data_IF_204805785535
#
_entry.id   IF_204805785535
#
_cell.length_a   1.000
_cell.length_b   1.000
_cell.length_c   1.000
_cell.angle_alpha   90.00
_cell.angle_beta   90.00
_cell.angle_gamma   90.00
#
_symmetry.space_group_name_H-M   'P 1'
#
loop_
_entity.id
_entity.type
_entity.pdbx_description
1 polymer ?
#
# COMPACT_ATOMS: atom_id res chain seq x y z
N UNK A 1 -37.33 52.43 -42.44
CA UNK A 1 -37.27 53.83 -41.91
C UNK A 1 -36.11 53.68 -41.29
N UNK A 2 -34.86 54.27 -41.62
CA UNK A 2 -33.95 55.40 -41.21
C UNK A 2 -33.98 55.80 -40.03
N UNK A 3 -33.08 55.28 -39.27
CA UNK A 3 -31.85 55.87 -39.98
C UNK A 3 -30.25 55.62 -39.09
N UNK A 4 -29.57 55.72 -39.71
CA UNK A 4 -27.42 55.93 -38.85
C UNK A 4 -27.38 57.25 -38.04
N UNK A 5 -27.10 56.98 -36.79
CA UNK A 5 -26.72 58.20 -35.80
C UNK A 5 -25.11 57.92 -35.42
N UNK A 6 -24.43 58.44 -36.22
CA UNK A 6 -23.46 58.41 -35.53
C UNK A 6 -23.27 59.51 -34.89
N UNK A 7 -22.13 59.98 -33.52
CA UNK A 7 -21.66 60.87 -33.04
C UNK A 7 -20.59 60.61 -32.04
N UNK A 8 -19.44 60.51 -32.15
CA UNK A 8 -18.24 60.58 -31.15
C UNK A 8 -18.32 62.18 -30.68
N UNK A 9 -17.28 62.46 -29.63
CA UNK A 9 -17.64 63.73 -28.68
C UNK A 9 -17.30 62.91 -27.13
N UNK A 10 -16.86 63.23 -25.89
CA UNK A 10 -14.80 63.18 -25.81
C UNK A 10 -14.89 63.02 -24.40
N UNK A 11 -13.55 62.73 -23.97
CA UNK A 11 -12.58 63.24 -22.86
C UNK A 11 -12.91 63.84 -21.60
N UNK A 12 -12.86 62.88 -20.62
CA UNK A 12 -12.37 63.80 -19.61
C UNK A 12 -11.50 62.53 -18.55
N UNK A 13 -9.88 62.99 -18.73
CA UNK A 13 -8.98 62.57 -17.80
C UNK A 13 -9.02 63.05 -16.54
N UNK A 14 -9.14 63.26 -15.08
CA UNK A 14 -8.77 63.35 -14.29
C UNK A 14 -8.26 62.42 -13.13
N UNK A 15 -6.94 62.59 -13.23
CA UNK A 15 -6.16 62.07 -12.30
C UNK A 15 -6.07 62.98 -11.11
N UNK A 16 -6.39 62.33 -9.62
CA UNK A 16 -6.83 62.67 -8.72
C UNK A 16 -6.59 61.67 -7.69
N UNK A 17 -5.47 61.12 -7.21
CA UNK A 17 -5.27 60.64 -6.16
C UNK A 17 -6.69 59.93 -4.95
N UNK A 18 -7.08 58.53 -5.03
CA UNK A 18 -7.48 58.31 -3.66
C UNK A 18 -6.85 56.45 -3.38
N UNK A 19 -5.49 56.77 -2.41
CA UNK A 19 -5.52 55.39 -2.21
C UNK A 19 -6.09 54.86 -1.28
N UNK A 20 -7.48 53.77 -2.07
CA UNK A 20 -7.70 52.65 -1.67
C UNK A 20 -7.08 51.46 -0.78
N UNK A 21 -6.68 51.94 0.10
CA UNK A 21 -6.04 50.74 0.56
C UNK A 21 -6.77 49.67 1.06
N UNK A 22 -6.51 49.06 -0.16
CA UNK A 22 -7.31 47.73 0.28
C UNK A 22 -6.19 46.78 1.27
N UNK A 23 -6.76 46.75 2.41
CA UNK A 23 -5.83 45.18 3.14
C UNK A 23 -6.00 44.50 2.42
N UNK A 24 -5.73 43.77 1.20
CA UNK A 24 -5.38 42.82 0.86
C UNK A 24 -4.38 41.99 2.62
N UNK A 25 -5.90 41.07 3.69
CA UNK A 25 -5.34 40.30 4.42
C UNK A 25 -4.41 39.21 3.13
N UNK A 26 -2.98 39.51 4.03
CA UNK A 26 -1.86 38.39 3.51
C UNK A 26 -1.99 37.34 4.12
N UNK A 27 -3.14 36.28 3.44
CA UNK A 27 -3.62 35.54 3.46
C UNK A 27 -2.20 34.21 3.22
N UNK A 28 -1.44 33.71 3.99
CA UNK A 28 0.33 33.54 4.06
C UNK A 28 -0.22 32.27 2.67
N UNK A 29 0.05 32.85 1.39
CA UNK A 29 0.20 31.96 0.76
C UNK A 29 1.79 31.93 0.39
N UNK A 30 2.44 31.04 1.28
CA UNK A 30 3.43 30.72 1.70
C UNK A 30 3.37 28.79 1.72
N UNK A 31 3.19 28.61 0.18
CA UNK A 31 2.71 27.18 0.57
C UNK A 31 4.70 26.76 0.77
N UNK A 32 4.45 25.95 1.79
CA UNK A 32 6.13 25.51 2.13
C UNK A 32 6.80 24.67 1.32
N UNK A 33 7.51 25.75 0.61
CA UNK A 33 8.81 25.41 -0.34
C UNK A 33 9.94 24.45 0.31
N UNK A 34 9.89 24.49 1.57
CA UNK A 34 10.68 24.02 2.52
C UNK A 34 10.08 22.16 2.34
N UNK A 35 9.15 22.29 2.92
CA UNK A 35 8.47 21.07 2.62
C UNK A 35 8.41 20.27 1.69
N UNK A 36 8.15 20.70 0.42
CA UNK A 36 7.84 20.17 -0.66
C UNK A 36 9.08 19.93 -1.24
N UNK A 37 10.50 20.59 -0.96
CA UNK A 37 11.56 20.12 -1.29
C UNK A 37 12.31 18.74 -0.28
N UNK A 38 11.44 18.90 0.68
CA UNK A 38 11.96 17.86 1.51
C UNK A 38 11.38 15.70 1.14
N UNK A 39 9.76 16.52 0.76
CA UNK A 39 8.96 15.54 0.45
C UNK A 39 9.76 15.05 -1.09
N UNK A 40 9.76 15.92 -2.19
CA UNK A 40 10.33 15.60 -3.52
C UNK A 40 11.96 14.62 -3.08
N UNK A 41 12.60 15.60 -2.32
CA UNK A 41 14.17 15.00 -1.88
C UNK A 41 13.86 12.98 -1.51
N UNK A 42 12.85 12.96 -0.30
CA UNK A 42 12.28 11.75 0.28
C UNK A 42 11.79 10.52 -1.02
N UNK A 43 10.81 11.20 -2.19
CA UNK A 43 10.47 10.72 -3.39
C UNK A 43 11.37 9.92 -4.49
N UNK A 44 12.78 10.54 -4.68
CA UNK A 44 13.80 9.62 -5.13
C UNK A 44 14.53 9.13 -4.28
N UNK A 45 14.27 9.02 -2.93
CA UNK A 45 15.05 7.86 -2.34
C UNK A 45 14.17 6.15 -2.79
N UNK A 46 12.58 6.57 -3.12
CA UNK A 46 11.71 5.58 -2.88
C UNK A 46 12.89 4.93 -4.22
N UNK A 47 12.78 3.22 -4.47
CA UNK A 47 13.09 2.31 -5.13
C UNK A 47 12.47 2.26 -6.52
N UNK A 48 11.17 2.02 -6.12
CA UNK A 48 9.82 1.63 -7.31
C UNK A 48 8.99 2.40 -7.39
N UNK A 49 8.40 2.69 -8.51
CA UNK A 49 7.41 3.44 -8.99
C UNK A 49 6.41 3.03 -8.43
N UNK A 50 5.59 2.13 -8.29
CA UNK A 50 4.91 1.68 -7.25
C UNK A 50 4.57 2.83 -5.80
N UNK A 51 6.03 2.69 -4.86
CA UNK A 51 6.41 3.14 -3.57
C UNK A 51 5.94 4.52 -3.61
N UNK A 52 6.27 5.25 -4.81
CA UNK A 52 6.30 6.71 -5.31
C UNK A 52 5.15 7.22 -5.34
N UNK A 53 4.28 6.48 -5.97
CA UNK A 53 2.56 6.54 -6.50
C UNK A 53 2.10 6.40 -5.08
N UNK A 54 2.47 5.63 -4.32
CA UNK A 54 1.76 5.65 -2.48
C UNK A 54 2.14 6.90 -1.97
N UNK A 55 3.43 7.06 -2.06
CA UNK A 55 3.93 8.50 -1.31
C UNK A 55 3.14 9.68 -1.59
N UNK A 56 2.94 9.67 -2.85
CA UNK A 56 2.67 10.93 -3.67
C UNK A 56 0.81 11.20 -3.32
N UNK A 57 0.27 9.85 -3.05
CA UNK A 57 -0.71 9.55 -2.33
C UNK A 57 -1.10 9.91 -1.31
N UNK A 58 0.36 9.39 -0.30
CA UNK A 58 -0.05 10.13 1.44
C UNK A 58 0.44 11.23 1.45
N UNK A 59 1.18 11.87 0.79
CA UNK A 59 1.53 13.30 0.76
C UNK A 59 0.83 14.27 -0.13
N UNK A 60 -0.40 13.74 -0.55
CA UNK A 60 -1.36 14.80 -1.28
C UNK A 60 -0.51 15.47 -1.98
N UNK A 61 0.31 14.98 -3.33
CA UNK A 61 1.12 15.41 -3.86
C UNK A 61 2.20 16.05 -3.49
N UNK A 62 2.77 16.04 -2.59
CA UNK A 62 4.10 16.44 -1.99
C UNK A 62 3.41 17.72 -1.01
N UNK A 63 1.80 17.88 -0.53
CA UNK A 63 1.81 19.40 0.16
C UNK A 63 1.82 18.85 1.50
N UNK A 64 1.64 17.59 2.23
CA UNK A 64 1.44 17.24 3.07
C UNK A 64 2.70 16.16 4.03
N UNK A 65 3.08 16.48 5.19
CA UNK A 65 3.86 15.24 5.79
C UNK A 65 3.44 13.93 5.62
N UNK A 66 4.59 13.13 5.15
CA UNK A 66 4.22 11.66 5.29
C UNK A 66 4.44 10.69 6.86
N UNK A 67 4.00 10.31 7.32
CA UNK A 67 4.36 9.34 8.55
C UNK A 67 5.80 8.87 8.15
N UNK A 68 6.91 8.81 9.02
CA UNK A 68 7.63 8.29 7.91
C UNK A 68 7.52 6.70 8.39
N UNK A 69 7.06 6.10 9.35
CA UNK A 69 6.79 4.09 9.00
C UNK A 69 5.95 4.17 7.81
N UNK A 70 4.94 4.84 6.89
CA UNK A 70 4.67 4.83 5.72
C UNK A 70 5.41 4.92 4.49
N UNK A 71 6.34 6.10 4.72
CA UNK A 71 7.45 6.18 3.75
C UNK A 71 8.70 5.11 3.72
N UNK A 72 8.68 4.29 4.84
CA UNK A 72 9.81 3.05 5.23
C UNK A 72 9.24 2.35 4.33
N UNK A 73 7.74 1.53 4.55
CA UNK A 73 7.01 0.81 4.25
C UNK A 73 6.81 0.84 2.54
N UNK A 74 6.88 2.23 1.71
CA UNK A 74 6.49 2.61 0.41
C UNK A 74 8.63 1.96 0.19
N UNK A 75 9.51 2.62 0.65
CA UNK A 75 10.37 1.97 0.52
C UNK A 75 11.02 0.47 0.21
N UNK A 76 9.98 -0.53 0.74
CA UNK A 76 10.18 -1.38 0.47
C UNK A 76 9.16 -2.71 0.31
N UNK A 77 8.19 -1.70 -0.83
CA UNK A 77 7.34 -2.58 -1.93
C UNK A 77 8.40 -3.14 -3.34
N UNK A 78 8.26 -4.13 -3.04
CA UNK A 78 8.73 -5.16 -3.81
C UNK A 78 7.98 -5.04 -5.35
N UNK A 79 8.75 -5.00 -6.51
CA UNK A 79 8.33 -5.29 -7.68
C UNK A 79 8.64 -6.32 -7.99
N UNK A 80 7.68 -7.31 -8.50
CA UNK A 80 8.42 -8.90 -9.42
C UNK A 80 7.73 -8.75 -10.93
N UNK A 81 8.82 -8.55 -11.11
CA UNK A 81 9.02 -8.65 -12.99
C UNK A 81 10.05 -7.52 -13.45
N UNK A 82 10.99 -8.02 -14.59
CA UNK A 82 11.18 -7.37 -15.54
C UNK A 82 11.00 -6.30 -16.00
N UNK A 83 10.80 -4.74 -15.93
CA UNK A 83 9.89 -3.89 -16.51
C UNK A 83 8.82 -3.99 -16.29
N UNK A 84 8.42 -3.86 -15.16
CA UNK A 84 7.09 -3.34 -14.30
C UNK A 84 7.15 -2.22 -13.61
N UNK A 85 8.84 -1.59 -13.25
CA UNK A 85 8.99 -0.35 -13.10
C UNK A 85 8.56 1.02 -13.81
N UNK A 86 8.95 -0.16 -14.91
CA UNK A 86 8.63 1.11 -16.29
C UNK A 86 7.02 1.30 -16.72
N UNK A 87 6.04 0.73 -16.18
CA UNK A 87 4.96 0.96 -16.61
C UNK A 87 3.96 1.75 -15.57
N UNK A 88 4.03 3.32 -16.04
CA UNK A 88 3.15 4.71 -15.99
C UNK A 88 1.92 4.44 -16.03
N UNK A 89 1.30 3.13 -15.95
CA UNK A 89 0.15 2.93 -16.49
C UNK A 89 -0.94 2.49 -15.07
N UNK A 90 -1.83 3.93 -14.96
CA UNK A 90 -3.41 3.96 -14.12
C UNK A 90 -3.95 2.69 -15.15
N UNK A 91 -4.02 1.20 -14.86
CA UNK A 91 -5.36 0.57 -14.98
C UNK A 91 -5.10 -0.73 -14.62
N UNK A 92 -5.22 -1.32 -13.44
CA UNK A 92 -6.44 -2.66 -13.04
C UNK A 92 -5.46 -3.57 -13.75
N UNK A 93 -4.53 -4.51 -12.73
CA UNK A 93 -4.49 -6.05 -12.27
C UNK A 93 -2.66 -5.49 -11.67
N UNK A 94 -3.17 -5.30 -10.60
CA UNK A 94 -2.41 -6.18 -9.27
C UNK A 94 -1.17 -5.20 -9.42
N UNK A 95 -0.78 -4.32 -8.59
CA UNK A 95 0.45 -3.79 -7.97
C UNK A 95 1.54 -5.08 -7.85
N UNK A 96 2.32 -5.90 -8.71
CA UNK A 96 3.24 -6.65 -8.88
C UNK A 96 3.93 -7.52 -7.69
N UNK A 97 2.73 -8.01 -7.23
CA UNK A 97 2.85 -9.11 -6.12
C UNK A 97 3.77 -10.55 -6.58
N UNK A 98 5.01 -10.32 -6.28
CA UNK A 98 5.12 -12.18 -6.97
C UNK A 98 4.28 -13.40 -7.04
N UNK A 99 3.63 -13.36 -8.01
CA UNK A 99 3.48 -14.64 -8.68
C UNK A 99 2.34 -14.66 -10.21
N UNK A 100 3.33 -14.50 -10.98
CA UNK A 100 2.28 -15.29 -12.35
C UNK A 100 2.70 -16.81 -12.25
N UNK A 101 1.71 -17.66 -12.10
CA UNK A 101 1.75 -19.35 -11.82
C UNK A 101 2.31 -19.75 -11.03
N UNK A 102 1.68 -19.95 -9.76
CA UNK A 102 2.13 -20.84 -9.45
C UNK A 102 2.35 -20.78 -7.95
N UNK A 103 2.73 -19.75 -6.74
CA UNK A 103 3.49 -19.32 -5.55
C UNK A 103 5.50 -20.40 -6.03
N UNK A 104 5.41 -19.97 -6.43
CA UNK A 104 7.22 -20.11 -6.52
C UNK A 104 7.62 -17.71 -6.49
N UNK A 105 8.88 -18.10 -6.08
CA UNK A 105 9.90 -17.19 -5.61
C UNK A 105 11.55 -16.99 -6.16
N UNK A 106 11.23 -17.94 -7.15
CA UNK A 106 12.76 -18.25 -8.06
C UNK A 106 13.85 -17.25 -8.26
N UNK A 107 15.50 -17.05 -7.69
CA UNK A 107 15.76 -15.95 -8.33
C UNK A 107 15.21 -14.56 -7.16
N UNK A 108 14.23 -14.39 -6.61
CA UNK A 108 13.94 -13.04 -5.64
C UNK A 108 15.05 -13.10 -4.74
N UNK A 109 15.89 -12.16 -4.83
CA UNK A 109 16.75 -11.57 -3.64
C UNK A 109 16.90 -10.42 -3.00
N UNK A 110 17.27 -10.52 -2.20
CA UNK A 110 16.97 -9.20 -1.12
C UNK A 110 17.16 -9.39 0.47
N UNK A 111 16.63 -8.85 1.66
CA UNK A 111 16.50 -9.19 2.88
C UNK A 111 14.89 -9.93 3.39
N UNK A 112 13.97 -8.75 2.69
CA UNK A 112 12.55 -8.83 3.31
C UNK A 112 11.59 -8.21 2.06
N UNK A 113 10.88 -9.41 2.20
CA UNK A 113 9.40 -8.92 1.19
C UNK A 113 8.62 -8.16 2.14
N UNK A 114 8.02 -7.20 1.24
CA UNK A 114 7.25 -6.17 2.27
C UNK A 114 6.38 -5.07 1.31
N UNK A 115 6.07 -4.22 2.47
CA UNK A 115 5.08 -3.02 1.29
C UNK A 115 3.93 -3.47 1.64
N UNK A 116 3.45 -2.14 2.01
CA UNK A 116 1.54 -2.48 1.52
C UNK A 116 1.71 -2.71 -0.11
N UNK A 117 -0.02 -3.68 -0.22
CA UNK A 117 -0.67 -4.02 -1.34
C UNK A 117 -1.77 -3.74 -1.93
N UNK A 118 -2.50 -3.34 -2.90
CA UNK A 118 -3.70 -2.85 -3.20
C UNK A 118 -3.83 -1.86 -2.91
N UNK A 119 -3.88 -0.95 -2.71
CA UNK A 119 -3.64 0.48 -2.22
C UNK A 119 -2.63 1.12 -1.48
N UNK A 120 -2.58 2.23 -1.33
CA UNK A 120 -1.62 3.50 -0.39
C UNK A 120 -2.03 3.36 0.74
N UNK A 121 -1.47 2.77 2.06
CA UNK A 121 -1.89 2.87 3.43
C UNK A 121 -1.80 4.25 3.93
N UNK A 122 -2.70 4.53 4.55
CA UNK A 122 -2.91 6.47 4.27
C UNK A 122 -3.11 6.75 6.33
N UNK A 123 -2.61 5.58 6.93
CA UNK A 123 -2.19 5.99 8.66
C UNK A 123 -1.95 4.48 8.63
N UNK A 124 -1.49 3.97 10.46
CA UNK A 124 -0.66 3.06 10.55
C UNK A 124 -1.46 2.31 11.36
N UNK A 125 -2.75 2.72 12.15
CA UNK A 125 -3.43 2.74 13.42
C UNK A 125 -3.91 1.18 13.31
N UNK A 126 -4.63 0.83 11.51
CA UNK A 126 -5.11 -0.74 12.07
C UNK A 126 -3.33 -1.71 11.78
N UNK A 127 -2.65 -1.19 11.27
CA UNK A 127 -1.72 -1.75 10.66
C UNK A 127 -1.38 -2.29 12.87
N UNK A 128 -0.91 -1.35 13.19
CA UNK A 128 -0.53 -1.69 14.62
C UNK A 128 -1.61 -2.37 15.38
N UNK A 129 -2.74 -2.12 15.28
CA UNK A 129 -3.80 -3.29 15.94
C UNK A 129 -3.08 -4.57 15.61
N UNK A 130 -2.98 -4.93 13.84
CA UNK A 130 -2.59 -6.06 13.58
C UNK A 130 -1.72 -6.70 13.91
N UNK A 131 -0.35 -6.54 13.99
CA UNK A 131 0.81 -6.64 14.61
C UNK A 131 1.00 -6.99 15.97
N UNK A 132 -0.29 -6.26 16.96
CA UNK A 132 -0.16 -6.94 18.04
C UNK A 132 -1.17 -8.09 18.12
N UNK A 133 -2.08 -8.57 17.33
CA UNK A 133 -3.09 -9.55 17.27
C UNK A 133 -1.95 -10.77 17.02
N UNK A 134 -1.00 -10.15 15.85
CA UNK A 134 -0.08 -11.49 15.40
C UNK A 134 0.73 -12.07 16.55
N UNK A 135 0.82 -11.21 17.74
CA UNK A 135 1.49 -12.08 19.02
C UNK A 135 0.64 -13.02 19.56
N UNK A 136 -0.28 -13.56 19.61
CA UNK A 136 -0.95 -14.68 19.36
C UNK A 136 -0.86 -15.70 18.80
N UNK A 137 0.10 -15.88 17.76
CA UNK A 137 0.60 -16.81 17.34
C UNK A 137 2.26 -17.18 17.31
N UNK A 138 3.12 -16.10 17.62
CA UNK A 138 4.44 -16.50 18.31
C UNK A 138 4.99 -17.51 18.36
N UNK A 139 4.36 -18.58 19.30
CA UNK A 139 4.78 -19.91 19.70
C UNK A 139 4.87 -21.08 18.34
N UNK A 140 4.46 -20.56 17.20
CA UNK A 140 4.52 -20.87 15.83
C UNK A 140 6.05 -20.89 15.19
N UNK A 141 6.65 -21.41 15.35
CA UNK A 141 7.99 -21.03 14.93
C UNK A 141 8.05 -21.16 12.90
N UNK A 142 9.15 -19.66 13.18
CA UNK A 142 9.32 -18.99 11.13
C UNK A 142 7.87 -18.15 11.03
N UNK A 143 7.07 -18.12 12.17
CA UNK A 143 5.89 -17.06 11.40
C UNK A 143 6.30 -15.72 11.36
N UNK A 144 5.81 -15.00 10.20
CA UNK A 144 6.18 -13.48 9.94
C UNK A 144 4.97 -12.77 11.02
N UNK A 145 5.34 -12.31 12.15
CA UNK A 145 4.81 -11.26 12.95
C UNK A 145 4.49 -9.90 12.26
N UNK A 146 5.30 -9.59 11.62
CA UNK A 146 5.50 -8.24 11.03
C UNK A 146 5.21 -8.59 8.92
N UNK A 147 3.53 -8.91 8.55
CA UNK A 147 3.67 -9.50 6.74
C UNK A 147 4.18 -8.39 6.09
N UNK A 148 4.28 -6.81 6.59
CA UNK A 148 5.03 -6.26 6.06
C UNK A 148 6.33 -5.78 5.98
N UNK A 149 7.20 -6.30 6.42
CA UNK A 149 8.41 -6.90 6.67
C UNK A 149 9.49 -7.94 6.70
N UNK A 150 8.47 -8.96 5.49
CA UNK A 150 8.63 -10.61 6.10
C UNK A 150 9.74 -11.19 5.52
N UNK A 151 10.81 -11.95 5.96
CA UNK A 151 12.59 -12.27 5.34
C UNK A 151 11.81 -12.91 4.36
N UNK A 152 12.63 -12.65 3.17
CA UNK A 152 12.48 -13.65 1.73
C UNK A 152 12.66 -15.14 2.09
N UNK A 153 13.42 -15.12 2.84
CA UNK A 153 13.85 -17.08 3.08
C UNK A 153 12.45 -17.50 3.93
N UNK A 154 12.41 -16.89 5.11
CA UNK A 154 10.81 -17.12 5.48
C UNK A 154 9.59 -17.62 4.55
N UNK A 155 9.60 -16.58 3.69
CA UNK A 155 8.23 -16.39 2.60
C UNK A 155 8.30 -17.36 1.85
N UNK A 156 9.74 -18.37 1.12
CA UNK A 156 10.08 -19.34 0.62
C UNK A 156 10.26 -20.53 0.95
N UNK A 157 10.44 -20.64 2.16
CA UNK A 157 10.05 -21.54 3.15
C UNK A 157 8.08 -22.21 3.34
N UNK A 158 7.66 -21.00 3.71
CA UNK A 158 6.27 -21.26 3.45
C UNK A 158 5.89 -21.44 2.37
N UNK A 159 6.02 -21.09 1.30
CA UNK A 159 5.28 -21.18 -0.31
C UNK A 159 5.90 -22.44 -0.75
N UNK A 160 7.19 -22.85 -0.46
CA UNK A 160 7.80 -24.63 -0.62
C UNK A 160 6.97 -25.56 0.32
N UNK A 161 6.49 -25.44 0.96
CA UNK A 161 5.48 -26.02 2.27
C UNK A 161 4.32 -25.90 1.57
N UNK A 162 3.70 -24.82 1.18
CA UNK A 162 1.88 -24.70 0.87
C UNK A 162 2.11 -25.60 -0.32
N UNK A 163 3.18 -25.85 -1.58
CA UNK A 163 3.59 -26.48 -2.89
C UNK A 163 3.86 -28.15 -2.38
N UNK A 164 4.49 -28.41 -1.53
CA UNK A 164 4.63 -29.74 -1.04
C UNK A 164 3.60 -30.38 -0.13
N UNK A 165 2.84 -29.41 0.35
CA UNK A 165 1.60 -29.90 1.35
C UNK A 165 0.09 -30.01 0.84
N UNK A 166 -0.35 -31.66 0.96
CA UNK A 166 -1.68 -31.58 0.26
C UNK A 166 -2.28 -31.87 1.52
N UNK A 167 -3.71 -31.29 1.93
CA UNK A 167 -4.17 -31.64 2.85
C UNK A 167 -5.06 -32.77 2.77
N UNK A 168 -5.07 -33.36 3.80
CA UNK A 168 -6.82 -34.58 3.62
C UNK A 168 -7.98 -33.91 3.37
N UNK A 169 -9.05 -35.21 3.38
CA UNK A 169 -10.47 -34.15 3.33
C UNK A 169 -10.74 -33.64 4.56
N UNK A 170 -10.37 -34.16 5.95
CA UNK A 170 -10.81 -33.64 6.76
C UNK A 170 -10.30 -32.53 6.88
N UNK A 171 -8.87 -32.09 6.89
CA UNK A 171 -8.11 -31.24 6.86
C UNK A 171 -8.75 -30.34 6.33
N UNK A 172 -9.13 -30.04 4.70
CA UNK A 172 -9.32 -29.47 4.04
C UNK A 172 -11.00 -28.76 4.27
N UNK A 173 -11.65 -29.27 5.00
CA UNK A 173 -13.17 -29.35 5.64
C UNK A 173 -12.83 -27.77 6.70
N UNK A 174 -11.77 -27.88 7.54
CA UNK A 174 -10.98 -26.82 8.53
C UNK A 174 -10.52 -25.70 7.57
N UNK A 175 -9.78 -26.03 6.81
CA UNK A 175 -9.47 -24.81 6.00
C UNK A 175 -10.26 -24.35 5.22
N UNK A 176 -11.56 -24.86 4.66
CA UNK A 176 -12.44 -24.25 3.83
C UNK A 176 -13.47 -23.20 4.81
N UNK A 177 -13.88 -23.95 5.92
CA UNK A 177 -14.23 -23.34 7.06
C UNK A 177 -13.91 -21.95 7.25
N UNK A 178 -12.41 -21.68 7.56
CA UNK A 178 -11.15 -20.60 8.01
C UNK A 178 -12.01 -20.00 6.61
N UNK A 179 -11.39 -20.17 5.42
CA UNK A 179 -12.11 -19.61 4.55
C UNK A 179 -13.24 -18.74 3.98
N UNK A 180 -14.39 -19.26 4.53
CA UNK A 180 -15.53 -18.91 4.18
C UNK A 180 -15.89 -18.09 5.87
N UNK A 181 -15.44 -17.90 6.68
CA UNK A 181 -15.07 -17.06 7.89
C UNK A 181 -14.30 -15.75 7.99
N UNK A 182 -13.10 -15.51 7.68
CA UNK A 182 -12.32 -14.86 7.14
C UNK A 182 -12.66 -13.61 6.24
N UNK A 183 -12.58 -12.20 6.40
CA UNK A 183 -12.46 -11.40 5.88
C UNK A 183 -11.98 -11.17 4.31
N UNK A 184 -10.45 -11.30 5.25
CA UNK A 184 -9.25 -10.83 4.17
C UNK A 184 -8.65 -12.81 3.26
N UNK A 185 -9.09 -13.61 3.66
CA UNK A 185 -8.56 -15.22 3.53
C UNK A 185 -7.28 -14.98 3.45
N UNK A 186 -6.23 -15.89 2.54
CA UNK A 186 -4.97 -15.71 2.91
C UNK A 186 -4.71 -14.63 2.51
N UNK A 187 -4.87 -14.10 1.74
CA UNK A 187 -4.98 -12.87 0.77
C UNK A 187 -6.07 -12.06 -0.24
N UNK A 188 -6.71 -11.17 -0.10
CA UNK A 188 -7.20 -10.53 -1.43
C UNK A 188 -6.73 -11.64 -2.70
N UNK A 189 -5.44 -11.27 -2.76
CA UNK A 189 -4.83 -11.22 -4.20
C UNK A 189 -3.97 -12.69 -4.20
N UNK A 190 -3.85 -13.23 -5.13
CA UNK A 190 -3.10 -14.82 -5.24
C UNK A 190 -1.66 -14.28 -5.69
N UNK A 191 -1.25 -13.65 -4.93
CA UNK A 191 0.31 -13.14 -4.49
C UNK A 191 1.17 -13.91 -3.78
N UNK A 192 2.43 -13.73 -3.69
CA UNK A 192 3.14 -14.50 -2.47
C UNK A 192 3.00 -14.55 -1.13
N UNK A 193 2.30 -13.67 -0.61
CA UNK A 193 1.64 -13.34 0.44
C UNK A 193 0.14 -14.46 1.01
N UNK A 194 -0.05 -14.21 -0.38
CA UNK A 194 -0.69 -15.43 -0.12
C UNK A 194 -0.80 -17.05 -0.05
N UNK A 195 0.19 -16.86 -0.88
CA UNK A 195 1.10 -18.49 -0.72
C UNK A 195 1.90 -19.02 0.60
N UNK A 196 2.18 -17.82 1.32
CA UNK A 196 2.99 -18.03 2.92
C UNK A 196 1.87 -17.99 3.62
N UNK A 197 0.55 -17.45 3.48
CA UNK A 197 -0.50 -17.26 4.31
C UNK A 197 -1.18 -19.06 4.39
N UNK A 198 -0.99 -19.41 2.96
CA UNK A 198 -1.67 -21.18 2.85
C UNK A 198 -0.97 -22.19 3.34
N UNK A 199 0.58 -22.28 3.09
CA UNK A 199 1.56 -22.69 4.12
C UNK A 199 1.05 -22.65 5.36
N UNK A 200 1.43 -21.35 6.10
CA UNK A 200 1.10 -21.46 7.71
C UNK A 200 -0.41 -22.32 7.93
N UNK A 201 -1.35 -21.40 7.06
CA UNK A 201 -2.68 -22.60 7.43
C UNK A 201 -2.53 -24.12 7.19
N UNK A 202 -2.49 -24.31 6.53
CA UNK A 202 -1.70 -26.07 6.39
C UNK A 202 -1.14 -26.23 7.41
N UNK A 203 0.28 -25.98 7.44
CA UNK A 203 0.84 -26.04 8.84
C UNK A 203 -0.16 -26.48 9.98
N UNK A 204 -0.59 -24.97 10.87
CA UNK A 204 -1.86 -24.94 11.43
C UNK A 204 -2.61 -26.48 11.42
N UNK A 205 -3.23 -26.46 10.65
CA UNK A 205 -4.19 -27.62 10.58
C UNK A 205 -3.71 -28.76 10.85
N UNK A 206 -2.91 -29.20 10.09
CA UNK A 206 -1.65 -30.57 10.07
C UNK A 206 -1.07 -30.62 11.25
N UNK A 207 -0.46 -29.87 12.39
CA UNK A 207 -0.05 -29.60 13.35
C UNK A 207 -1.33 -29.92 14.71
N UNK A 208 -2.94 -29.46 14.15
CA UNK A 208 -4.15 -29.67 15.14
C UNK A 208 -3.58 -29.07 16.62
N UNK A 209 -2.60 -27.31 15.99
CA UNK A 209 -2.51 -26.51 16.93
C UNK A 209 -3.46 -25.06 17.05
N UNK A 210 -4.32 -25.28 15.91
CA UNK A 210 -5.39 -24.18 15.38
C UNK A 210 -6.51 -24.89 15.19
N UNK A 211 -7.85 -24.00 15.12
CA UNK A 211 -9.05 -24.60 14.75
C UNK A 211 -9.46 -23.53 13.68
N UNK A 212 -10.55 -23.40 12.80
CA UNK A 212 -10.64 -22.53 11.74
C UNK A 212 -10.91 -20.80 12.29
N UNK A 213 -11.17 -20.65 13.47
CA UNK A 213 -11.30 -19.32 13.68
C UNK A 213 -10.12 -18.56 14.09
N UNK A 214 -9.39 -19.29 14.71
CA UNK A 214 -7.90 -19.03 14.91
C UNK A 214 -6.75 -18.87 13.29
N UNK A 215 -7.16 -19.94 12.52
CA UNK A 215 -6.50 -19.62 11.62
C UNK A 215 -7.38 -18.58 10.81
N UNK A 216 -8.39 -18.04 10.66
CA UNK A 216 -9.49 -16.77 9.98
C UNK A 216 -8.65 -15.90 10.79
N UNK A 217 -8.77 -15.57 11.60
CA UNK A 217 -8.43 -14.44 12.31
C UNK A 217 -6.37 -14.08 12.55
N UNK A 218 -5.88 -14.97 12.16
CA UNK A 218 -4.55 -14.97 11.44
C UNK A 218 -4.31 -14.50 10.35
N UNK A 219 -5.52 -14.73 9.25
CA UNK A 219 -5.71 -14.01 8.22
C UNK A 219 -5.69 -12.87 8.18
N UNK A 220 -6.93 -12.32 8.56
CA UNK A 220 -7.67 -10.77 8.88
C UNK A 220 -6.34 -10.44 9.65
N UNK A 221 -5.71 -10.54 10.28
CA UNK A 221 -4.63 -9.88 11.54
C UNK A 221 -3.08 -9.77 10.54
N UNK A 222 -2.83 -10.75 9.57
CA UNK A 222 -1.68 -10.54 8.59
C UNK A 222 -1.94 -10.14 7.48
N UNK A 223 -2.99 -9.22 7.43
CA UNK A 223 -3.61 -7.72 6.05
C UNK A 223 -1.85 -7.16 5.96
N UNK A 224 -2.03 -7.26 4.71
CA UNK A 224 -0.96 -6.39 3.90
C UNK A 224 -1.37 -4.89 3.24
N UNK A 225 -2.81 -4.86 3.00
CA UNK A 225 -3.80 -4.05 2.24
C UNK A 225 -3.27 -2.34 2.83
N UNK A 226 -3.62 -1.51 1.84
CA UNK A 226 -3.41 -0.31 2.50
C UNK A 226 -5.09 0.23 3.41
N UNK A 227 -5.50 -0.39 2.68
CA UNK A 227 -7.11 -0.30 3.07
C UNK A 227 -8.13 -0.21 2.02
#
# INVERSE_FOLDING_TARGET
>A
MNKNVKISIAVALLLVGGALYFSFSKNNAGTDTTLAAKLATELTQIPTQAGKNDFLKQSQNLTKDVNPELLDLDSQIITCGANLDALASGSQTYEGSCVAAGGTLPNTTGKYLGGQCCSALMDTVERHANLQKLQAYKSMPNIPLDPMHTPIAMAKQWIDYDNATKLTPAQQAIYNQAYAISKEKPCCCKCWHYFVDEGIAKKMIIDGIFNAQQIAAFWDASDICGG
#
